data_IF_086920809719
#
_entry.id   IF_086920809719
#
_cell.length_a   1.000
_cell.length_b   1.000
_cell.length_c   1.000
_cell.angle_alpha   90.00
_cell.angle_beta   90.00
_cell.angle_gamma   90.00
#
_symmetry.space_group_name_H-M   'P 1'
#
loop_
_entity.id
_entity.type
_entity.pdbx_description
1 polymer ?
#
# COMPACT_ATOMS: atom_id res chain seq x y z
N UNK A 1 1.08 -8.83 3.67
CA UNK A 1 -0.38 -8.61 3.53
C UNK A 1 -0.87 -7.32 4.63
N UNK A 2 -0.31 -7.35 6.00
CA UNK A 2 -0.43 -5.44 7.03
C UNK A 2 -0.02 -4.85 6.20
N UNK A 3 0.86 -4.20 5.14
CA UNK A 3 0.45 -3.15 4.29
C UNK A 3 -0.53 -3.32 3.21
N UNK A 4 -1.07 -4.32 2.39
CA UNK A 4 -1.79 -4.27 1.68
C UNK A 4 -3.51 -3.70 2.81
N UNK A 5 -3.75 -4.89 4.16
CA UNK A 5 -4.76 -4.18 5.02
C UNK A 5 -4.67 -2.75 5.31
N UNK A 6 -3.46 -2.27 5.43
CA UNK A 6 -3.62 -0.40 5.65
C UNK A 6 -3.86 0.10 4.94
N UNK A 7 -3.70 0.01 3.60
CA UNK A 7 -4.11 0.36 2.59
C UNK A 7 -5.62 0.55 2.02
N UNK A 8 -6.07 -0.54 1.83
CA UNK A 8 -7.18 -0.81 1.05
C UNK A 8 -7.91 -0.70 2.33
N UNK A 9 -7.79 -0.51 3.91
CA UNK A 9 -8.76 -0.29 4.78
C UNK A 9 -9.07 1.07 5.02
N UNK A 10 -8.09 1.71 4.61
CA UNK A 10 -7.68 3.94 4.75
C UNK A 10 -8.77 3.99 3.67
N UNK A 11 -8.47 3.41 2.65
CA UNK A 11 -8.85 3.94 1.39
C UNK A 11 -10.56 3.90 1.03
N UNK A 12 -10.79 2.95 1.97
CA UNK A 12 -12.39 2.80 2.38
C UNK A 12 -12.72 3.26 3.18
N UNK A 13 -12.18 4.03 3.98
CA UNK A 13 -12.68 4.71 5.67
C UNK A 13 -12.05 5.74 5.35
N UNK A 14 -11.61 6.92 3.96
CA UNK A 14 -11.26 8.09 4.45
C UNK A 14 -11.57 9.24 5.86
N UNK A 15 -13.07 8.98 5.81
CA UNK A 15 -13.22 9.96 7.23
C UNK A 15 -13.02 9.33 8.62
N UNK A 16 -12.56 8.35 8.49
CA UNK A 16 -12.43 7.35 9.89
C UNK A 16 -11.08 7.22 10.29
N UNK A 17 -9.72 7.53 9.43
CA UNK A 17 -8.56 7.84 9.46
C UNK A 17 -7.80 8.76 8.91
N UNK A 18 -6.64 9.32 9.95
CA UNK A 18 -6.66 10.95 9.19
C UNK A 18 -5.16 10.29 8.40
N UNK A 19 -4.18 9.54 8.51
CA UNK A 19 -2.84 8.97 7.81
C UNK A 19 -2.33 7.94 7.88
N UNK A 20 -1.97 7.32 6.85
CA UNK A 20 -1.88 6.07 6.67
C UNK A 20 -0.43 5.41 6.29
N UNK A 21 0.37 4.62 6.46
CA UNK A 21 1.78 4.18 5.93
C UNK A 21 1.39 2.42 5.92
N UNK A 22 2.80 1.93 4.86
CA UNK A 22 2.52 0.90 4.50
C UNK A 22 4.04 0.59 4.86
N UNK A 23 4.55 -0.85 5.30
CA UNK A 23 5.86 -1.64 4.38
C UNK A 23 5.63 -2.67 3.52
N UNK A 24 6.34 -2.25 2.62
CA UNK A 24 6.42 -3.38 1.20
C UNK A 24 5.15 -3.99 1.33
N UNK A 25 4.34 -3.56 0.98
CA UNK A 25 3.11 -4.12 0.60
C UNK A 25 2.54 -4.51 -0.51
N UNK A 26 1.34 -5.14 -0.74
CA UNK A 26 1.18 -5.76 -1.80
C UNK A 26 0.20 -4.89 -2.27
N UNK A 27 0.07 -4.08 -3.17
CA UNK A 27 -0.88 -2.92 -3.73
C UNK A 27 -1.71 -3.32 -5.29
N UNK A 28 -1.58 -4.44 -5.82
CA UNK A 28 -2.05 -4.56 -7.02
C UNK A 28 -2.38 -6.18 -6.98
N UNK A 29 -2.85 -6.91 -6.00
CA UNK A 29 -3.30 -7.84 -5.67
C UNK A 29 -3.80 -8.60 -7.06
N UNK A 30 -4.93 -7.58 -7.55
CA UNK A 30 -5.80 -7.94 -8.72
C UNK A 30 -4.44 -8.59 -9.91
N UNK A 31 -3.23 -8.70 -9.92
CA UNK A 31 -2.67 -8.32 -11.01
C UNK A 31 -0.70 -9.39 -10.50
N UNK A 32 -1.05 -9.76 -9.18
CA UNK A 32 0.26 -10.49 -8.90
C UNK A 32 -0.33 -11.67 -8.73
N UNK A 33 0.63 -12.90 -8.73
CA UNK A 33 0.21 -14.17 -8.14
C UNK A 33 -0.18 -14.41 -7.17
N UNK A 34 0.04 -13.91 -5.57
CA UNK A 34 -0.41 -14.49 -4.45
C UNK A 34 -1.60 -13.81 -4.54
N UNK A 35 -2.17 -12.44 -5.04
CA UNK A 35 -3.43 -11.92 -4.89
C UNK A 35 -4.33 -12.78 -5.78
N UNK A 36 -3.90 -12.81 -6.67
CA UNK A 36 -4.79 -13.91 -7.32
C UNK A 36 -4.99 -15.65 -6.92
N UNK A 37 -4.57 -15.95 -6.49
CA UNK A 37 -4.71 -17.22 -5.46
C UNK A 37 -5.60 -16.67 -4.64
N UNK A 38 -5.03 -16.19 -3.54
CA UNK A 38 -6.22 -15.40 -2.06
C UNK A 38 -7.05 -15.10 -3.06
N UNK A 39 -7.57 -14.28 -3.67
CA UNK A 39 -9.48 -13.96 -4.27
C UNK A 39 -9.64 -14.72 -4.59
N UNK A 40 -9.22 -16.01 -5.46
CA UNK A 40 -9.89 -16.77 -6.00
C UNK A 40 -10.29 -17.63 -4.66
N UNK A 41 -9.50 -18.00 -3.81
CA UNK A 41 -10.10 -19.17 -2.87
C UNK A 41 -11.42 -18.20 -2.04
N UNK A 42 -11.00 -17.23 -1.46
CA UNK A 42 -11.58 -16.22 -0.53
C UNK A 42 -12.62 -15.32 -1.23
N UNK A 43 -12.74 -14.84 -2.11
CA UNK A 43 -13.90 -14.19 -3.15
C UNK A 43 -14.41 -14.75 -4.23
N UNK A 44 -13.87 -15.69 -4.57
CA UNK A 44 -14.36 -16.63 -5.48
C UNK A 44 -13.65 -15.65 -6.98
N UNK A 45 -14.15 -16.38 -8.46
CA UNK A 45 -13.50 -15.96 -9.69
C UNK A 45 -14.44 -14.48 -9.93
N UNK A 46 -15.31 -13.70 -9.74
CA UNK A 46 -15.51 -12.71 -9.85
C UNK A 46 -14.84 -11.42 -9.16
N UNK A 47 -14.12 -11.09 -10.84
CA UNK A 47 -12.88 -10.47 -10.87
C UNK A 47 -13.24 -8.53 -10.69
N UNK A 48 -14.40 -8.32 -10.90
CA UNK A 48 -14.90 -7.09 -10.00
C UNK A 48 -15.08 -7.07 -9.01
N UNK A 49 -15.26 -8.08 -7.75
CA UNK A 49 -15.52 -7.88 -6.48
C UNK A 49 -13.81 -8.42 -6.18
N UNK A 50 -12.57 -8.09 -6.69
CA UNK A 50 -11.51 -7.84 -6.53
C UNK A 50 -11.20 -6.76 -6.11
N UNK A 51 -11.77 -6.32 -6.79
CA UNK A 51 -11.32 -4.55 -7.29
C UNK A 51 -11.32 -3.68 -5.62
N UNK A 52 -12.77 -4.57 -4.87
CA UNK A 52 -13.03 -3.46 -3.98
C UNK A 52 -11.79 -4.03 -2.72
N UNK A 53 -11.00 -4.80 -3.14
CA UNK A 53 -9.86 -5.63 -1.61
C UNK A 53 -8.41 -4.97 -3.12
N UNK A 54 -8.40 -3.88 -3.63
CA UNK A 54 -6.81 -3.81 -4.33
C UNK A 54 -6.60 -2.74 -4.36
N UNK A 55 -5.62 -1.88 -3.54
CA UNK A 55 -5.08 -0.45 -3.25
C UNK A 55 -5.22 0.51 -4.59
N UNK A 56 -4.93 -0.06 -5.57
CA UNK A 56 -4.53 0.74 -6.90
C UNK A 56 -5.75 1.01 -7.72
N UNK A 57 -6.49 -0.04 -7.70
CA UNK A 57 -8.32 0.08 -8.13
C UNK A 57 -8.49 1.08 -7.15
N UNK A 58 -8.77 0.77 -5.96
CA UNK A 58 -9.31 1.46 -4.88
C UNK A 58 -9.07 3.20 -5.26
N UNK A 59 -7.68 3.58 -5.09
CA UNK A 59 -7.33 4.87 -5.37
C UNK A 59 -7.55 5.74 -6.72
N UNK A 60 -7.74 4.73 -7.76
CA UNK A 60 -8.19 5.56 -9.00
C UNK A 60 -9.62 5.73 -8.89
N UNK A 61 -10.80 5.59 -7.97
CA UNK A 61 -11.83 6.57 -7.44
C UNK A 61 -12.18 7.40 -6.98
N UNK A 62 -10.86 7.73 -6.49
CA UNK A 62 -10.44 9.19 -5.16
C UNK A 62 -9.91 10.29 -6.05
N UNK A 63 -10.40 11.44 -5.60
CA UNK A 63 -9.93 12.57 -6.35
C UNK A 63 -9.70 13.34 -5.03
N UNK A 64 -9.98 13.68 -3.87
CA UNK A 64 -9.98 14.49 -2.58
C UNK A 64 -9.27 14.11 -1.53
N UNK A 65 -8.41 12.28 -1.93
CA UNK A 65 -6.99 12.17 -0.31
C UNK A 65 -6.10 13.52 -0.70
N UNK A 66 -6.35 14.27 0.69
CA UNK A 66 -5.07 15.46 0.65
C UNK A 66 -4.25 14.72 1.87
N UNK A 67 -3.94 13.80 2.59
CA UNK A 67 -3.10 13.02 3.28
C UNK A 67 -2.08 12.62 2.40
N UNK A 68 -0.91 12.75 2.60
CA UNK A 68 0.54 12.15 2.19
C UNK A 68 0.61 10.55 2.22
N UNK A 69 0.27 9.23 1.77
CA UNK A 69 0.23 8.15 1.98
C UNK A 69 2.12 7.61 1.70
N UNK A 70 2.70 7.05 3.07
CA UNK A 70 3.95 6.59 3.01
C UNK A 70 3.85 5.18 2.95
N UNK A 71 4.83 4.75 1.94
CA UNK A 71 5.24 3.48 1.71
C UNK A 71 6.58 3.44 1.87
N UNK A 72 7.59 2.01 2.68
CA UNK A 72 8.68 2.09 2.51
C UNK A 72 9.01 1.40 2.26
N UNK A 73 9.94 0.58 1.31
CA UNK A 73 10.04 -0.33 0.27
C UNK A 73 11.92 -0.63 0.55
N UNK A 74 11.80 -1.94 0.48
CA UNK A 74 13.48 -2.51 0.36
C UNK A 74 14.08 -3.18 -1.01
N UNK A 75 14.79 -2.31 -1.61
CA UNK A 75 15.56 -2.65 -3.14
C UNK A 75 15.58 -4.19 -3.42
N UNK A 76 15.99 -4.87 -2.48
CA UNK A 76 16.25 -5.97 -2.08
C UNK A 76 15.61 -7.48 -1.94
N UNK A 77 14.18 -6.60 -1.94
CA UNK A 77 13.07 -7.63 -1.62
C UNK A 77 12.53 -8.43 -2.83
N UNK A 78 13.03 -10.25 -2.15
CA UNK A 78 12.79 -10.37 -3.40
C UNK A 78 11.31 -11.07 -4.11
N UNK A 79 10.53 -10.28 -3.43
CA UNK A 79 9.14 -10.22 -4.09
C UNK A 79 8.57 -8.97 -4.43
N UNK A 80 9.69 -8.07 -4.76
CA UNK A 80 9.62 -6.83 -5.34
C UNK A 80 8.87 -7.01 -6.67
N UNK A 81 9.60 -7.63 -7.74
CA UNK A 81 9.34 -7.63 -8.80
C UNK A 81 8.15 -8.46 -9.16
N UNK A 82 7.40 -9.35 -8.35
CA UNK A 82 6.35 -9.69 -8.83
C UNK A 82 4.96 -9.97 -7.90
N UNK A 83 5.06 -9.08 -6.67
CA UNK A 83 4.02 -9.76 -5.83
C UNK A 83 3.95 -8.27 -5.26
N UNK A 84 5.00 -7.18 -5.24
CA UNK A 84 4.71 -6.24 -4.48
C UNK A 84 4.44 -5.23 -5.39
N UNK A 85 5.05 -5.00 -6.66
CA UNK A 85 4.95 -3.91 -7.85
C UNK A 85 4.55 -2.08 -7.15
N UNK A 86 5.20 -1.83 -6.73
CA UNK A 86 4.81 -0.40 -5.85
C UNK A 86 4.44 0.36 -7.27
N UNK A 87 5.15 0.18 -7.87
CA UNK A 87 5.02 1.09 -8.86
C UNK A 87 3.77 1.16 -9.97
N UNK A 88 3.23 0.25 -9.54
CA UNK A 88 1.50 -0.23 -9.94
C UNK A 88 0.39 1.69 -9.32
N UNK A 89 0.74 0.86 -8.11
CA UNK A 89 0.47 2.04 -6.88
C UNK A 89 0.36 3.40 -7.01
N UNK A 90 2.04 3.61 -7.15
CA UNK A 90 2.45 5.24 -7.81
C UNK A 90 1.87 5.58 -9.05
N UNK A 91 1.62 4.82 -10.20
CA UNK A 91 1.51 5.06 -11.47
C UNK A 91 0.12 5.64 -11.10
N UNK A 92 -0.92 5.01 -10.40
CA UNK A 92 -2.49 5.22 -9.64
C UNK A 92 -2.86 6.85 -9.11
N UNK A 93 -1.68 6.70 -8.66
CA UNK A 93 -2.07 7.67 -7.04
C UNK A 93 -1.52 9.42 -8.18
N UNK A 94 -0.31 9.08 -9.24
CA UNK A 94 -0.28 10.11 -9.87
C UNK A 94 -1.05 10.35 -11.04
N UNK A 95 -2.20 9.34 -11.38
CA UNK A 95 -3.40 9.73 -12.52
C UNK A 95 -4.19 10.89 -11.54
N UNK A 96 -4.55 10.11 -10.47
CA UNK A 96 -6.04 11.33 -9.48
C UNK A 96 -5.34 11.90 -8.62
N UNK A 97 -3.79 12.82 -8.51
CA UNK A 97 -3.08 12.94 -7.90
C UNK A 97 -3.62 13.01 -6.22
N UNK A 98 -3.46 11.70 -6.02
CA UNK A 98 -2.82 11.41 -4.74
C UNK A 98 -1.28 12.08 -3.99
N UNK A 99 -1.55 12.39 -2.91
CA UNK A 99 0.30 11.98 -2.51
C UNK A 99 0.76 11.08 -2.07
N UNK A 100 1.59 10.71 -2.74
CA UNK A 100 2.62 9.66 -2.27
C UNK A 100 3.80 9.76 -2.31
N UNK A 101 4.41 9.30 -1.10
CA UNK A 101 6.02 9.07 -0.84
C UNK A 101 6.15 7.92 -0.62
N UNK A 102 7.05 7.05 -1.38
CA UNK A 102 7.34 5.75 -2.15
C UNK A 102 9.05 5.78 -1.45
N UNK A 103 9.74 5.35 -0.65
CA UNK A 103 10.78 5.41 -0.07
C UNK A 103 11.32 4.53 -0.14
N UNK A 104 12.15 4.15 -1.14
CA UNK A 104 12.59 2.79 -1.99
C UNK A 104 13.76 2.65 -1.11
N UNK A 105 14.39 1.35 -0.23
CA UNK A 105 15.51 1.45 0.94
C UNK A 105 16.55 0.82 0.35
N UNK A 106 17.81 0.93 0.14
CA UNK A 106 18.96 -0.06 -0.47
C UNK A 106 19.44 -0.57 0.23
N UNK A 107 19.17 -1.86 -0.25
CA UNK A 107 20.21 -2.68 0.71
C UNK A 107 18.46 -3.56 1.74
N UNK A 108 17.70 -3.14 1.82
CA UNK A 108 17.08 -4.10 2.71
C UNK A 108 16.07 -4.78 1.92
N UNK A 109 15.62 -5.89 2.69
CA UNK A 109 15.09 -7.31 2.17
C UNK A 109 13.32 -6.70 2.64
N UNK A 110 12.45 -8.11 2.25
CA UNK A 110 11.37 -8.39 3.47
C UNK A 110 11.49 -9.22 4.78
N UNK A 111 11.82 -7.81 5.73
CA UNK A 111 12.13 -8.29 6.87
C UNK A 111 12.01 -7.53 8.00
N UNK A 112 11.84 -8.13 9.62
CA UNK A 112 11.80 -7.29 10.41
C UNK A 112 12.56 -6.39 10.57
N UNK A 113 13.75 -6.65 10.33
CA UNK A 113 14.95 -5.85 10.50
C UNK A 113 14.99 -4.20 9.62
N UNK A 114 14.53 -4.26 8.29
CA UNK A 114 13.88 -3.53 7.60
C UNK A 114 12.74 -2.76 8.41
N UNK A 115 11.45 -3.32 8.70
CA UNK A 115 10.65 -2.68 9.55
C UNK A 115 11.29 -1.78 10.51
N UNK A 116 12.44 -2.32 11.55
CA UNK A 116 12.56 -1.64 13.09
C UNK A 116 13.24 -0.68 12.32
N UNK A 117 13.82 -0.76 11.69
CA UNK A 117 14.56 0.89 11.38
C UNK A 117 14.21 1.78 10.97
N UNK A 118 13.05 1.43 9.89
CA UNK A 118 12.13 2.64 9.86
C UNK A 118 10.73 3.39 10.48
N UNK A 119 10.56 2.31 11.82
CA UNK A 119 9.28 2.45 12.36
C UNK A 119 9.15 3.75 12.81
N UNK A 120 10.33 4.31 13.35
CA UNK A 120 10.42 5.83 14.12
C UNK A 120 9.60 7.07 13.12
N UNK A 121 9.86 6.51 11.94
CA UNK A 121 9.61 7.69 10.68
C UNK A 121 8.10 7.41 10.50
N UNK A 122 7.54 6.52 10.53
CA UNK A 122 5.96 5.71 10.51
C UNK A 122 5.22 6.41 11.57
N UNK A 123 6.21 6.32 12.93
CA UNK A 123 5.30 7.24 13.97
C UNK A 123 4.97 8.19 14.32
N UNK A 124 6.32 9.00 13.60
CA UNK A 124 6.35 10.50 13.19
C UNK A 124 5.38 11.18 11.88
N UNK A 125 5.24 10.02 10.95
CA UNK A 125 4.18 10.34 10.22
C UNK A 125 2.86 10.71 10.38
N UNK A 126 2.39 9.58 11.38
CA UNK A 126 1.49 9.57 12.16
C UNK A 126 0.85 10.45 13.39
N UNK A 127 2.24 10.76 13.74
CA UNK A 127 1.99 11.92 15.03
C UNK A 127 1.95 13.53 14.65
N UNK A 128 2.39 13.96 13.14
CA UNK A 128 2.25 15.37 12.44
C UNK A 128 0.87 14.89 12.11
N UNK A 129 0.59 13.88 11.49
CA UNK A 129 -1.19 14.40 10.94
C UNK A 129 -2.03 14.38 12.27
N UNK A 130 -1.84 13.94 13.38
CA UNK A 130 -2.63 13.62 14.76
C UNK A 130 -2.66 15.32 15.30
N UNK A 131 -1.83 15.72 14.83
CA UNK A 131 -1.14 17.09 15.65
C UNK A 131 -0.11 16.58 16.81
N UNK A 132 0.02 15.74 17.25
CA UNK A 132 1.21 15.54 17.79
C UNK A 132 2.32 15.80 18.43
#
# INVERSE_FOLDING_TARGET
>A
MGGHGALTIYLKNLDKYKSVSAFAPIVNPTNCPWGQKAFTNYLGENKVAWQEYDATCLVSKFNNVSATILIDQGDEDKFLKEQLLPHKFEEACRKVNVPLLVRMQPGYDHSYYFIATFIDDHIRHHAQALNL
#
